data_IF_696495178145
#
_entry.id   IF_696495178145
#
_cell.length_a   1.000
_cell.length_b   1.000
_cell.length_c   1.000
_cell.angle_alpha   90.00
_cell.angle_beta   90.00
_cell.angle_gamma   90.00
#
_symmetry.space_group_name_H-M   'P 1'
#
loop_
_entity.id
_entity.type
_entity.pdbx_description
1 polymer ?
#
# COMPACT_ATOMS: atom_id res chain seq x y z
N UNK A 1 -0.89 -28.43 11.99
CA UNK A 1 -0.53 -27.80 12.70
C UNK A 1 -0.90 -27.73 13.90
N UNK A 2 -0.64 -28.14 14.95
CA UNK A 2 -1.56 -27.83 16.23
C UNK A 2 -1.00 -26.10 16.68
N UNK A 3 -1.78 -25.18 17.01
CA UNK A 3 -0.95 -24.40 17.61
C UNK A 3 0.21 -24.42 18.36
N UNK A 4 1.39 -23.77 18.54
CA UNK A 4 2.18 -23.90 19.16
C UNK A 4 1.39 -23.06 20.58
N UNK A 5 1.50 -23.52 21.91
CA UNK A 5 1.55 -22.45 23.26
C UNK A 5 1.97 -21.45 23.04
N UNK A 6 2.42 -20.87 22.26
CA UNK A 6 2.64 -19.16 22.21
C UNK A 6 1.97 -18.96 21.03
N UNK A 7 1.15 -19.42 20.30
CA UNK A 7 0.32 -18.68 19.13
C UNK A 7 -0.51 -17.58 19.72
N UNK A 8 -0.09 -16.49 19.92
CA UNK A 8 -1.38 -15.12 20.07
C UNK A 8 -2.22 -15.28 19.20
N UNK A 9 -3.46 -14.30 19.78
CA UNK A 9 -4.69 -14.29 19.20
C UNK A 9 -4.51 -12.63 18.92
N UNK A 10 -4.62 -12.11 17.14
CA UNK A 10 -4.48 -11.00 17.10
C UNK A 10 -6.05 -10.37 16.20
N UNK A 11 -6.35 -9.42 16.97
CA UNK A 11 -7.36 -8.44 16.48
C UNK A 11 -7.05 -7.57 15.40
N UNK A 12 -6.96 -7.27 14.19
CA UNK A 12 -6.53 -6.86 12.93
C UNK A 12 -8.43 -5.83 12.68
N UNK A 13 -7.80 -4.30 12.76
CA UNK A 13 -8.40 -3.51 12.63
C UNK A 13 -8.26 -2.86 11.25
N UNK A 14 -9.25 -2.64 10.22
CA UNK A 14 -9.08 -1.80 9.21
C UNK A 14 -9.90 -0.73 9.54
N UNK A 15 -9.53 0.55 8.35
CA UNK A 15 -10.31 1.48 8.83
C UNK A 15 -11.95 1.39 7.65
N UNK A 16 -12.21 2.49 8.69
CA UNK A 16 -14.09 2.07 9.14
C UNK A 16 -14.31 2.19 7.27
N UNK A 17 -13.69 3.08 6.18
CA UNK A 17 -14.41 2.91 4.71
C UNK A 17 -13.64 1.88 4.09
N UNK A 18 -12.79 1.43 4.30
CA UNK A 18 -12.01 0.36 3.63
C UNK A 18 -12.93 -1.01 3.55
N UNK A 19 -12.99 -1.89 2.32
CA UNK A 19 -13.45 -2.98 1.61
C UNK A 19 -12.68 -3.97 1.81
N UNK A 20 -12.95 -5.05 2.45
CA UNK A 20 -12.01 -6.00 2.45
C UNK A 20 -13.13 -7.33 1.87
N UNK A 21 -12.75 -6.60 0.67
CA UNK A 21 -13.35 -7.63 -0.45
C UNK A 21 -12.66 -7.68 -1.99
N UNK A 22 -12.28 -8.79 -2.70
CA UNK A 22 -12.10 -8.76 -3.73
C UNK A 22 -12.23 -7.60 -4.73
N UNK A 23 -13.42 -7.55 -5.03
CA UNK A 23 -13.90 -6.60 -6.03
C UNK A 23 -13.11 -5.05 -6.00
N UNK A 24 -13.48 -4.39 -4.38
CA UNK A 24 -13.52 -3.21 -4.04
C UNK A 24 -12.16 -3.07 -2.85
N UNK A 25 -11.21 -3.85 -2.85
CA UNK A 25 -10.20 -3.59 -2.28
C UNK A 25 -9.35 -2.32 -2.20
N UNK A 26 -9.00 -1.25 -1.06
CA UNK A 26 -8.13 -0.89 -1.01
C UNK A 26 -6.74 -1.02 -0.77
N UNK A 27 -6.07 -0.43 -1.20
CA UNK A 27 -4.42 -0.52 -0.91
C UNK A 27 -4.25 -1.42 0.20
N UNK A 28 -4.80 -0.96 1.91
CA UNK A 28 -4.65 -1.44 3.38
C UNK A 28 -5.12 -2.80 3.11
N UNK A 29 -6.69 -3.07 2.79
CA UNK A 29 -7.11 -3.92 2.80
C UNK A 29 -6.82 -5.44 2.20
N UNK A 30 -6.25 -5.08 0.57
CA UNK A 30 -5.41 -5.77 -0.51
C UNK A 30 -3.74 -6.75 0.49
N UNK A 31 -3.28 -5.41 1.33
CA UNK A 31 -2.17 -5.85 1.89
C UNK A 31 -2.29 -6.59 3.12
N UNK A 32 -3.56 -6.42 4.12
CA UNK A 32 -3.92 -6.95 5.30
C UNK A 32 -4.18 -8.63 4.91
N UNK A 33 -5.06 -8.46 3.22
CA UNK A 33 -4.82 -9.52 2.79
C UNK A 33 -4.04 -10.59 2.66
N UNK A 34 -3.23 -10.18 2.25
CA UNK A 34 -1.84 -10.87 1.37
C UNK A 34 -0.82 -11.06 2.44
N UNK A 35 -0.49 -10.30 3.58
CA UNK A 35 0.04 -11.01 4.66
C UNK A 35 -0.85 -12.01 5.39
N UNK A 36 -2.10 -11.69 5.86
CA UNK A 36 -2.50 -12.76 7.03
C UNK A 36 -2.63 -13.91 6.16
N UNK A 37 -3.04 -14.04 4.43
CA UNK A 37 -2.39 -15.35 3.74
C UNK A 37 -1.48 -16.27 4.19
N UNK A 38 -0.63 -14.94 4.10
CA UNK A 38 0.93 -15.76 3.77
C UNK A 38 1.66 -16.01 5.29
N UNK A 39 0.71 -15.66 6.25
CA UNK A 39 1.56 -15.44 7.87
C UNK A 39 1.40 -17.42 7.89
N UNK A 40 2.72 -17.72 8.16
CA UNK A 40 3.02 -19.31 9.30
C UNK A 40 3.22 -19.21 10.27
N UNK A 41 3.34 -18.11 11.16
CA UNK A 41 3.29 -18.05 12.45
C UNK A 41 2.31 -18.91 13.60
N UNK A 42 1.57 -19.14 12.64
CA UNK A 42 0.49 -20.26 13.72
C UNK A 42 -0.69 -18.89 14.51
N UNK A 43 -0.06 -17.87 14.36
CA UNK A 43 -1.49 -16.89 15.29
C UNK A 43 -2.42 -16.87 14.79
N UNK A 44 -3.55 -17.06 15.84
CA UNK A 44 -5.03 -16.84 15.40
C UNK A 44 -5.40 -15.55 15.06
N UNK A 45 -5.60 -15.00 13.57
CA UNK A 45 -5.68 -13.60 13.45
C UNK A 45 -7.36 -13.39 12.92
N UNK A 46 -7.53 -12.33 13.40
CA UNK A 46 -9.06 -12.06 13.20
C UNK A 46 -9.29 -10.56 12.93
N UNK A 47 -9.61 -10.73 10.96
CA UNK A 47 -10.19 -8.97 10.75
C UNK A 47 -11.04 -8.09 10.89
N UNK A 48 -11.00 -7.04 11.31
CA UNK A 48 -12.62 -6.57 11.73
C UNK A 48 -12.78 -5.40 10.41
N UNK A 49 -13.71 -5.58 9.87
CA UNK A 49 -13.78 -4.21 8.87
C UNK A 49 -15.69 -4.15 8.85
N UNK A 50 -16.20 -2.91 7.82
CA UNK A 50 -17.00 -2.64 7.59
C UNK A 50 -17.67 -4.07 7.00
N UNK A 51 -18.79 -4.14 6.54
CA UNK A 51 -19.78 -5.40 6.34
C UNK A 51 -19.54 -4.96 4.57
N UNK A 52 -19.64 -6.11 3.96
CA UNK A 52 -19.42 -5.93 2.46
C UNK A 52 -20.28 -7.43 1.87
N UNK A 53 -20.42 -7.52 0.80
CA UNK A 53 -20.85 -8.42 0.19
C UNK A 53 -20.50 -9.85 0.10
N UNK A 54 -19.37 -9.31 -0.35
CA UNK A 54 -18.52 -10.99 -0.41
C UNK A 54 -16.97 -10.52 -0.08
N UNK A 55 -16.74 -10.73 1.56
CA UNK A 55 -15.05 -10.92 1.51
C UNK A 55 -14.10 -11.41 0.92
N UNK A 56 -13.28 -11.42 1.26
CA UNK A 56 -11.97 -12.42 0.93
C UNK A 56 -12.00 -13.62 1.78
N UNK A 57 -12.31 -14.85 0.02
CA UNK A 57 -12.58 -16.36 0.96
C UNK A 57 -11.61 -16.92 1.77
N UNK A 58 -11.69 -17.92 2.59
CA UNK A 58 -10.78 -18.32 3.57
C UNK A 58 -10.36 -17.49 4.65
N UNK A 59 -11.19 -16.26 5.26
CA UNK A 59 -10.10 -15.24 6.03
C UNK A 59 -10.93 -14.96 7.25
N UNK A 60 -10.77 -14.83 8.56
CA UNK A 60 -11.49 -15.13 9.78
C UNK A 60 -11.97 -13.87 9.76
N UNK A 61 -12.78 -13.32 9.49
CA UNK A 61 -13.38 -11.89 9.08
C UNK A 61 -14.83 -11.79 9.82
N UNK A 62 -14.66 -10.56 11.05
CA UNK A 62 -15.85 -9.90 11.42
C UNK A 62 -16.34 -8.78 10.87
N UNK A 63 -17.45 -8.25 10.70
CA UNK A 63 -18.12 -7.32 9.58
C UNK A 63 -18.51 -6.28 11.36
N UNK A 64 -17.90 -5.30 11.25
CA UNK A 64 -18.67 -4.37 12.31
C UNK A 64 -19.46 -3.05 11.66
N UNK A 65 -20.71 -2.99 11.65
CA UNK A 65 -21.18 -1.70 11.45
C UNK A 65 -21.11 -0.39 13.07
N UNK A 66 -20.60 0.83 12.33
CA UNK A 66 -19.82 1.45 13.53
C UNK A 66 -20.93 1.85 14.31
N UNK A 67 -20.66 2.56 15.64
CA UNK A 67 -21.97 3.03 16.75
C UNK A 67 -21.64 4.29 16.62
N UNK A 68 -23.29 5.05 17.20
CA UNK A 68 -23.51 6.62 16.93
C UNK A 68 -22.38 7.38 16.02
N UNK A 69 -22.13 7.08 14.75
CA UNK A 69 -21.54 7.40 14.05
C UNK A 69 -21.94 8.55 13.51
N UNK A 70 -22.97 8.82 13.38
CA UNK A 70 -23.54 10.61 13.34
C UNK A 70 -23.06 11.18 14.08
N UNK A 71 -22.75 11.05 15.72
CA UNK A 71 -22.18 11.82 16.57
C UNK A 71 -20.78 12.14 16.85
N UNK A 72 -20.11 10.93 16.24
CA UNK A 72 -18.19 10.72 16.84
C UNK A 72 -17.70 10.04 15.69
N UNK A 73 -18.15 10.55 14.05
CA UNK A 73 -17.73 9.97 13.09
C UNK A 73 -17.40 8.17 13.18
N UNK A 74 -17.18 7.81 11.69
CA UNK A 74 -17.60 6.45 11.30
C UNK A 74 -16.34 5.56 12.16
N UNK A 75 -14.77 6.49 12.01
CA UNK A 75 -13.72 5.88 12.47
C UNK A 75 -14.10 5.45 14.40
N UNK A 76 -14.47 6.46 14.83
CA UNK A 76 -14.56 6.62 16.23
C UNK A 76 -16.27 5.75 16.45
N UNK A 77 -17.06 5.78 16.06
CA UNK A 77 -18.12 4.76 15.81
C UNK A 77 -17.67 3.38 15.44
N UNK A 78 -16.78 3.14 14.96
CA UNK A 78 -15.75 1.47 14.56
C UNK A 78 -15.57 1.24 15.52
N UNK A 79 -14.57 1.97 16.26
CA UNK A 79 -13.66 1.65 17.16
C UNK A 79 -14.60 1.45 18.63
N UNK A 80 -15.83 2.10 18.95
CA UNK A 80 -17.02 1.82 20.11
C UNK A 80 -17.45 0.69 19.86
N UNK A 81 -18.02 0.25 18.09
CA UNK A 81 -18.69 -1.18 18.04
C UNK A 81 -17.70 -1.95 18.20
N UNK A 82 -16.60 -2.03 18.01
CA UNK A 82 -15.28 -2.77 18.03
C UNK A 82 -14.72 -2.96 19.60
N UNK A 83 -14.92 -2.48 20.82
CA UNK A 83 -15.16 -2.52 21.69
C UNK A 83 -16.10 -2.81 22.59
N UNK A 84 -17.19 -3.17 21.99
CA UNK A 84 -19.15 -3.52 22.36
C UNK A 84 -18.46 -5.24 22.22
N UNK A 85 -18.25 -5.39 21.51
CA UNK A 85 -17.68 -7.20 20.91
C UNK A 85 -16.70 -7.97 21.20
N UNK A 86 -15.68 -6.49 21.93
CA UNK A 86 -14.55 -7.47 22.35
C UNK A 86 -14.99 -7.78 23.96
N UNK A 87 -16.21 -7.41 24.66
CA UNK A 87 -16.61 -7.36 25.99
C UNK A 87 -17.47 -8.84 26.05
N UNK A 88 -17.74 -9.36 24.63
CA UNK A 88 -18.60 -10.83 24.99
C UNK A 88 -17.23 -11.99 24.18
N UNK A 89 -16.44 -11.35 23.49
CA UNK A 89 -15.30 -12.65 22.85
C UNK A 89 -14.24 -12.22 23.87
N UNK A 90 -13.43 -13.68 23.70
CA UNK A 90 -12.10 -13.80 24.02
C UNK A 90 -11.02 -12.55 23.91
N UNK A 91 -10.46 -11.94 25.08
CA UNK A 91 -9.72 -10.89 24.96
C UNK A 91 -8.30 -11.19 23.73
N UNK A 92 -7.95 -10.56 22.88
CA UNK A 92 -6.75 -10.38 22.02
C UNK A 92 -5.74 -10.16 22.56
N UNK A 93 -4.21 -11.15 22.50
CA UNK A 93 -3.27 -10.91 23.03
C UNK A 93 -2.44 -9.25 22.63
N UNK A 94 -3.01 -9.04 21.16
CA UNK A 94 -2.63 -7.92 20.31
C UNK A 94 -3.86 -7.00 19.86
N UNK A 95 -3.81 -6.16 19.59
CA UNK A 95 -4.59 -4.89 18.71
C UNK A 95 -3.76 -4.61 17.91
N UNK A 96 -4.04 -5.13 16.23
CA UNK A 96 -3.24 -4.24 15.14
C UNK A 96 -4.12 -3.54 14.52
N UNK A 97 -3.91 -1.96 14.60
CA UNK A 97 -4.35 -0.85 13.90
C UNK A 97 -4.06 -0.30 12.77
N UNK A 98 -4.50 -0.25 11.33
CA UNK A 98 -4.01 0.23 10.35
C UNK A 98 -5.02 1.42 9.44
N UNK A 99 -4.05 2.80 9.95
CA UNK A 99 -4.32 4.27 9.22
C UNK A 99 -4.86 4.64 10.07
N UNK A 100 -5.29 4.58 10.94
CA UNK A 100 -6.14 5.35 11.73
C UNK A 100 -5.71 5.87 12.96
N UNK A 101 -5.03 6.90 13.87
CA UNK A 101 -4.28 7.29 14.50
C UNK A 101 -5.54 7.04 15.82
N UNK A 102 -6.34 7.96 15.24
CA UNK A 102 -7.18 8.69 16.72
C UNK A 102 -8.31 7.30 16.96
N UNK A 103 -8.06 6.43 16.41
CA UNK A 103 -8.79 5.40 16.42
C UNK A 103 -7.73 4.44 17.39
N UNK A 104 -6.33 4.32 17.33
CA UNK A 104 -5.46 3.97 18.22
C UNK A 104 -5.84 4.29 19.50
N UNK A 105 -5.31 5.68 19.91
CA UNK A 105 -5.23 6.53 20.65
C UNK A 105 -7.00 6.40 21.44
N UNK A 106 -8.04 5.73 20.64
CA UNK A 106 -9.27 5.83 21.37
C UNK A 106 -9.37 4.31 21.95
N UNK A 107 -8.95 3.61 21.65
CA UNK A 107 -8.91 2.13 21.74
C UNK A 107 -7.89 1.86 23.03
N UNK A 108 -6.60 2.51 22.58
CA UNK A 108 -5.82 2.47 24.05
C UNK A 108 -6.31 2.93 25.74
N UNK A 109 -6.44 4.33 25.14
CA UNK A 109 -7.36 4.83 26.39
C UNK A 109 -8.32 3.94 27.29
N UNK A 110 -9.43 3.20 26.13
CA UNK A 110 -10.18 2.08 27.05
C UNK A 110 -10.02 0.61 27.08
N UNK A 111 -8.80 0.23 26.94
CA UNK A 111 -7.89 -0.89 27.16
C UNK A 111 -6.74 -0.72 27.19
N UNK A 112 -6.02 -0.01 28.41
CA UNK A 112 -4.50 0.21 28.59
C UNK A 112 -3.60 -1.02 29.19
N UNK A 113 -4.92 -1.94 29.03
CA UNK A 113 -3.74 -3.49 29.69
C UNK A 113 -3.75 -4.18 28.39
N UNK A 114 -4.45 -4.15 26.39
CA UNK A 114 -4.00 -4.87 25.74
C UNK A 114 -2.75 -3.68 24.87
N UNK A 115 -2.15 -4.41 24.30
CA UNK A 115 -0.81 -3.79 23.80
C UNK A 115 -1.74 -3.61 22.37
N UNK A 116 -1.04 -2.50 21.69
CA UNK A 116 -2.04 -2.10 20.82
C UNK A 116 -0.82 -1.19 19.57
N UNK A 117 -0.41 -2.14 18.64
CA UNK A 117 0.36 -1.85 17.24
C UNK A 117 -0.51 -0.92 16.06
N UNK A 118 -0.11 0.45 15.72
CA UNK A 118 -0.41 0.84 14.63
C UNK A 118 0.30 0.97 13.49
N UNK A 119 -0.30 0.77 11.81
CA UNK A 119 0.53 0.58 11.09
C UNK A 119 -0.30 2.26 10.38
N UNK A 120 1.15 2.76 9.93
CA UNK A 120 1.30 4.10 9.13
C UNK A 120 1.16 4.13 7.92
N UNK A 121 0.73 3.93 6.77
CA UNK A 121 0.44 3.59 5.36
C UNK A 121 0.31 4.86 4.72
N UNK A 122 0.31 6.19 5.05
CA UNK A 122 -0.01 7.66 4.84
C UNK A 122 0.57 8.40 5.55
N UNK A 123 1.21 9.89 5.21
CA UNK A 123 1.82 10.73 5.89
C UNK A 123 0.98 10.92 7.82
N UNK A 124 1.75 10.75 8.73
CA UNK A 124 0.60 10.97 9.86
C UNK A 124 0.56 12.53 10.14
N UNK A 125 0.88 13.03 9.44
CA UNK A 125 0.67 15.18 9.77
C UNK A 125 -0.64 15.26 9.03
N UNK A 126 -1.03 14.67 8.51
CA UNK A 126 -2.41 14.90 7.73
C UNK A 126 -3.73 14.11 8.18
N UNK A 127 -3.25 13.29 8.98
CA UNK A 127 -3.85 11.92 9.46
C UNK A 127 -4.42 12.87 10.76
N UNK A 128 -6.18 12.57 11.20
CA UNK A 128 -6.47 12.89 12.13
C UNK A 128 -5.85 12.15 13.80
N UNK A 129 -5.56 12.46 14.91
CA UNK A 129 -5.00 11.73 15.87
C UNK A 129 -3.15 12.36 15.40
N UNK A 130 -2.64 12.41 14.88
CA UNK A 130 -1.35 12.63 14.66
C UNK A 130 -0.59 14.03 14.34
N UNK A 131 -1.83 14.78 13.55
CA UNK A 131 -1.63 16.20 13.08
C UNK A 131 -0.37 17.24 14.06
N UNK A 132 -0.45 16.69 14.98
CA UNK A 132 0.86 17.36 16.14
C UNK A 132 1.37 16.65 16.11
N UNK A 133 2.75 17.86 16.59
CA UNK A 133 4.00 16.95 18.09
C UNK A 133 3.11 16.24 19.12
N UNK A 134 2.46 17.02 19.13
CA UNK A 134 1.68 16.40 21.22
C UNK A 134 1.26 15.43 20.75
N UNK A 135 0.34 14.84 19.76
CA UNK A 135 -0.42 13.85 18.94
C UNK A 135 0.32 12.75 19.14
N UNK A 136 1.47 13.05 18.38
CA UNK A 136 2.14 12.34 17.65
C UNK A 136 3.47 11.16 19.44
N UNK A 137 4.00 12.47 19.84
CA UNK A 137 4.40 12.28 21.29
C UNK A 137 3.67 11.24 22.22
N UNK A 138 2.10 11.92 22.19
CA UNK A 138 0.91 11.02 22.96
C UNK A 138 0.84 9.09 22.59
N UNK A 139 1.41 9.01 21.21
CA UNK A 139 1.30 8.01 20.53
C UNK A 139 1.70 6.87 20.55
N UNK A 140 3.25 7.82 20.84
CA UNK A 140 4.58 6.85 21.53
C UNK A 140 4.26 6.33 22.78
N UNK A 141 3.78 7.34 23.55
CA UNK A 141 4.18 7.09 24.78
C UNK A 141 2.83 5.80 24.90
N UNK A 142 1.77 5.26 24.19
CA UNK A 142 0.45 4.60 24.79
C UNK A 142 0.87 3.32 24.30
N UNK A 143 1.17 3.23 22.92
CA UNK A 143 1.29 2.41 21.74
C UNK A 143 2.37 1.73 21.83
N UNK A 144 2.15 -0.07 22.25
CA UNK A 144 3.11 -1.07 21.93
C UNK A 144 4.69 -0.39 21.18
N UNK A 145 3.30 -0.61 19.36
CA UNK A 145 4.68 -0.25 18.32
C UNK A 145 3.96 0.74 17.38
N UNK A 146 4.61 1.27 16.47
CA UNK A 146 4.38 2.57 15.48
C UNK A 146 5.15 1.79 14.13
N UNK A 147 4.51 1.22 13.37
CA UNK A 147 4.60 0.84 11.61
C UNK A 147 4.72 1.23 10.79
N UNK A 148 5.93 2.22 10.25
CA UNK A 148 5.62 2.72 9.21
C UNK A 148 6.11 2.18 7.92
N UNK A 149 5.42 2.36 6.77
CA UNK A 149 5.40 1.40 5.23
C UNK A 149 6.66 2.06 4.49
N UNK A 150 7.09 3.00 4.89
CA UNK A 150 8.60 3.85 4.47
C UNK A 150 9.54 4.28 5.34
N UNK A 151 10.94 4.69 5.06
CA UNK A 151 11.71 5.19 6.06
C UNK A 151 11.15 7.19 5.97
N UNK A 152 10.67 7.16 5.04
CA UNK A 152 9.86 8.58 4.11
C UNK A 152 8.82 8.83 5.25
N UNK A 153 8.03 7.88 5.73
CA UNK A 153 6.68 7.82 6.31
C UNK A 153 7.08 8.10 8.16
N UNK A 154 8.05 7.25 8.31
CA UNK A 154 8.66 7.22 9.48
C UNK A 154 9.78 8.63 10.26
N UNK A 155 10.04 9.35 8.98
CA UNK A 155 10.97 10.62 9.01
C UNK A 155 9.62 11.81 9.44
N UNK A 156 8.47 11.51 8.66
CA UNK A 156 6.95 12.04 9.02
C UNK A 156 6.54 12.07 10.29
N UNK A 157 6.79 10.85 10.79
CA UNK A 157 6.35 10.51 11.81
C UNK A 157 7.15 11.14 13.03
N UNK A 158 8.19 11.12 12.80
CA UNK A 158 9.04 12.12 13.80
C UNK A 158 9.57 12.97 14.11
N UNK A 159 9.02 13.99 12.87
CA UNK A 159 9.25 15.44 12.22
C UNK A 159 8.83 16.31 13.44
N UNK A 160 9.96 17.01 14.04
CA UNK A 160 9.70 17.78 15.37
C UNK A 160 9.46 16.71 16.55
N UNK A 161 9.96 15.69 16.90
CA UNK A 161 9.50 14.68 18.45
C UNK A 161 10.98 14.40 18.68
N UNK A 162 11.04 14.85 19.87
CA UNK A 162 12.33 14.80 20.78
C UNK A 162 12.26 13.55 21.13
N UNK A 163 12.62 12.20 21.26
CA UNK A 163 11.76 10.73 21.86
C UNK A 163 13.59 9.83 22.35
N UNK A 164 13.58 9.53 23.20
CA UNK A 164 14.66 8.57 23.93
C UNK A 164 14.76 7.56 23.37
N UNK A 165 15.71 6.68 23.70
CA UNK A 165 16.22 5.65 22.65
C UNK A 165 14.99 4.32 22.82
N UNK A 166 14.62 4.42 24.34
CA UNK A 166 13.07 3.39 24.30
C UNK A 166 11.69 3.84 23.53
N UNK A 167 11.59 4.96 23.33
CA UNK A 167 10.39 5.63 22.43
C UNK A 167 11.34 5.56 20.94
N UNK A 168 12.24 5.74 20.71
CA UNK A 168 12.59 5.62 19.63
C UNK A 168 12.31 4.09 18.58
N UNK A 169 12.73 3.01 19.76
CA UNK A 169 12.63 1.58 19.50
C UNK A 169 11.20 1.16 18.84
N UNK A 170 10.20 1.98 19.09
CA UNK A 170 8.89 1.48 19.14
C UNK A 170 8.43 1.80 17.81
N UNK A 171 8.78 2.90 16.98
CA UNK A 171 8.87 3.43 15.47
C UNK A 171 9.66 2.71 14.95
N UNK A 172 9.04 1.49 14.21
CA UNK A 172 9.86 1.18 12.96
C UNK A 172 8.94 0.81 11.75
N UNK A 173 10.41 0.63 10.76
CA UNK A 173 9.63 0.68 9.34
C UNK A 173 9.55 -0.99 8.54
N UNK A 174 8.40 -0.71 7.84
CA UNK A 174 7.99 -2.13 7.35
C UNK A 174 7.48 -2.37 6.13
N UNK A 175 8.02 -2.19 4.77
CA UNK A 175 7.42 -2.07 3.54
C UNK A 175 6.31 -3.24 3.47
N UNK A 176 5.62 -2.52 2.39
CA UNK A 176 4.32 -3.61 1.79
C UNK A 176 4.84 -4.75 1.35
N UNK A 177 4.34 -5.99 1.52
CA UNK A 177 4.57 -6.65 0.48
C UNK A 177 3.58 -7.19 -0.73
N UNK A 178 3.80 -7.44 -1.58
CA UNK A 178 2.92 -8.10 -3.19
C UNK A 178 2.59 -9.54 -2.93
N UNK A 179 1.81 -10.31 -3.20
CA UNK A 179 1.80 -11.91 -3.60
C UNK A 179 2.10 -11.77 -5.36
N UNK A 180 3.24 -12.31 -5.34
CA UNK A 180 4.10 -12.73 -6.89
C UNK A 180 3.09 -14.25 -7.09
N UNK A 181 2.42 -14.05 -8.13
CA UNK A 181 1.78 -15.31 -8.56
C UNK A 181 2.63 -16.31 -9.35
N UNK A 182 3.63 -15.98 -10.17
CA UNK A 182 4.50 -16.51 -11.42
C UNK A 182 6.04 -16.78 -10.26
N UNK A 183 6.46 -18.29 -11.01
CA UNK A 183 7.77 -18.69 -9.54
C UNK A 183 8.70 -18.19 -11.17
N UNK A 184 8.35 -18.07 -12.34
CA UNK A 184 9.61 -17.52 -13.51
C UNK A 184 9.00 -16.36 -13.98
N UNK A 185 10.06 -15.69 -14.48
CA UNK A 185 10.25 -14.90 -15.34
C UNK A 185 9.12 -14.64 -16.56
N UNK A 186 7.65 -13.91 -16.45
CA UNK A 186 6.89 -14.02 -17.33
C UNK A 186 7.75 -13.46 -18.97
N UNK A 187 7.24 -13.94 -20.12
CA UNK A 187 7.60 -13.63 -21.48
C UNK A 187 6.97 -12.19 -21.43
N UNK A 188 7.66 -11.15 -22.19
CA UNK A 188 7.03 -9.69 -21.67
C UNK A 188 6.75 -9.30 -23.14
N UNK A 189 5.26 -8.74 -22.95
CA UNK A 189 4.93 -8.15 -24.80
C UNK A 189 5.61 -6.74 -24.95
N UNK A 190 5.60 -6.10 -26.05
CA UNK A 190 5.75 -4.95 -26.04
C UNK A 190 5.23 -3.80 -25.98
N UNK A 191 4.43 -3.17 -24.10
CA UNK A 191 3.56 -3.23 -23.85
C UNK A 191 4.12 -2.25 -22.71
N UNK A 192 3.88 -0.92 -22.77
CA UNK A 192 3.92 0.19 -21.58
C UNK A 192 2.37 0.40 -20.77
N UNK A 193 2.63 0.05 -19.68
CA UNK A 193 1.46 -0.24 -18.67
C UNK A 193 1.42 0.77 -17.35
N UNK A 194 0.18 1.83 -17.46
CA UNK A 194 -0.10 2.52 -15.97
C UNK A 194 -0.66 2.44 -15.52
N UNK A 195 -0.91 2.05 -14.65
CA UNK A 195 -1.94 1.68 -13.13
C UNK A 195 -1.93 2.76 -12.39
N UNK A 196 -3.29 3.43 -12.05
CA UNK A 196 -3.73 4.61 -11.08
C UNK A 196 -4.52 5.19 -10.99
N UNK A 197 -4.65 5.84 -10.15
CA UNK A 197 -6.20 6.39 -9.60
C UNK A 197 -5.86 7.76 -10.83
N UNK A 198 -6.89 8.25 -11.52
CA UNK A 198 -6.88 9.99 -12.64
C UNK A 198 -6.92 10.76 -11.91
N UNK A 199 -6.17 10.86 -11.28
CA UNK A 199 -5.31 12.51 -10.25
C UNK A 199 -4.15 13.15 -10.61
N UNK A 200 -4.10 13.99 -11.03
CA UNK A 200 -2.88 15.15 -11.26
C UNK A 200 -1.39 14.68 -10.41
N UNK A 201 -1.93 14.15 -9.46
CA UNK A 201 -0.59 13.71 -8.38
C UNK A 201 0.35 12.68 -8.98
N UNK A 202 -0.47 11.50 -9.58
CA UNK A 202 -0.17 10.60 -10.64
C UNK A 202 1.00 10.50 -11.46
N UNK A 203 1.00 11.90 -12.21
CA UNK A 203 1.38 11.90 -13.49
C UNK A 203 1.80 11.20 -14.63
N UNK A 204 0.31 10.70 -14.66
CA UNK A 204 -0.01 9.75 -15.79
C UNK A 204 -0.24 11.05 -17.12
N UNK A 205 -1.22 12.07 -16.89
CA UNK A 205 -1.10 12.84 -18.20
C UNK A 205 0.11 13.42 -18.70
N UNK A 206 1.27 13.44 -17.89
CA UNK A 206 2.80 14.08 -18.18
C UNK A 206 3.24 12.64 -19.26
N UNK A 207 2.97 11.44 -18.61
CA UNK A 207 4.12 10.29 -19.25
C UNK A 207 2.71 10.32 -20.71
N UNK A 208 1.39 10.02 -21.12
CA UNK A 208 0.50 9.97 -21.90
C UNK A 208 1.09 10.87 -22.87
N UNK A 209 1.53 12.36 -22.47
CA UNK A 209 1.93 13.61 -23.22
C UNK A 209 3.04 13.20 -23.71
N UNK A 210 4.10 12.81 -23.01
CA UNK A 210 5.67 12.14 -23.27
C UNK A 210 5.82 10.74 -24.33
N UNK A 211 4.46 9.84 -24.14
CA UNK A 211 4.14 8.99 -25.13
C UNK A 211 3.85 8.93 -26.11
N UNK A 212 2.73 10.34 -26.13
CA UNK A 212 2.23 10.55 -27.78
C UNK A 212 2.97 11.20 -28.67
N UNK A 213 4.38 11.41 -27.81
CA UNK A 213 5.47 12.73 -28.81
C UNK A 213 6.46 11.40 -29.63
N UNK A 214 6.08 10.12 -28.79
CA UNK A 214 7.46 8.98 -29.50
C UNK A 214 7.17 8.05 -29.79
N UNK A 215 5.87 7.69 -28.98
CA UNK A 215 5.47 6.28 -29.37
C UNK A 215 5.05 6.41 -30.98
N UNK A 216 4.63 6.62 -31.42
CA UNK A 216 4.73 6.83 -33.07
C UNK A 216 5.73 6.03 -33.88
N UNK A 217 6.80 6.27 -33.25
CA UNK A 217 7.98 5.93 -34.40
C UNK A 217 8.82 4.26 -33.84
N UNK A 218 8.03 3.94 -32.81
CA UNK A 218 8.08 2.29 -32.20
C UNK A 218 6.99 1.74 -32.47
N UNK A 219 5.91 2.03 -33.85
CA UNK A 219 5.09 0.65 -34.34
C UNK A 219 4.61 -0.75 -33.08
N UNK A 220 5.53 -1.18 -33.17
CA UNK A 220 5.23 -2.28 -32.61
C UNK A 220 5.19 -2.33 -30.88
N UNK A 221 4.88 -1.24 -30.58
CA UNK A 221 4.89 -0.87 -28.79
C UNK A 221 3.41 -0.12 -28.37
N UNK A 222 2.41 -0.75 -27.69
CA UNK A 222 1.50 -0.20 -27.14
C UNK A 222 1.14 0.08 -25.67
N UNK A 223 0.70 1.48 -26.10
CA UNK A 223 0.57 1.92 -24.48
C UNK A 223 -0.86 1.49 -23.85
N UNK A 224 -1.14 0.96 -22.67
CA UNK A 224 -1.92 0.44 -21.86
C UNK A 224 -2.70 1.68 -20.77
N UNK A 225 -3.44 2.09 -20.62
CA UNK A 225 -3.54 2.93 -19.21
C UNK A 225 -4.84 2.38 -18.56
N UNK A 226 -4.85 1.98 -17.24
CA UNK A 226 -5.98 1.41 -16.22
C UNK A 226 -6.02 2.26 -14.88
N UNK A 227 -7.20 2.60 -14.73
CA UNK A 227 -7.78 3.39 -13.91
C UNK A 227 -8.91 4.73 -13.62
N UNK A 228 -9.51 5.07 -12.71
CA UNK A 228 -10.23 5.95 -12.56
C UNK A 228 -10.35 6.51 -11.60
N UNK A 229 -10.68 7.55 -11.50
CA UNK A 229 -10.86 9.15 -10.32
C UNK A 229 -11.85 8.38 -9.80
N UNK A 230 -12.92 8.15 -9.61
CA UNK A 230 -13.84 7.22 -8.80
C UNK A 230 -14.59 6.14 -9.50
N UNK A 231 -15.62 5.14 -9.15
CA UNK A 231 -16.31 4.14 -9.84
C UNK A 231 -17.43 5.08 -10.94
N UNK A 232 -17.44 6.20 -10.97
CA UNK A 232 -18.38 6.99 -11.53
C UNK A 232 -18.25 7.94 -12.98
N UNK A 233 -19.21 8.15 -13.56
CA UNK A 233 -19.54 8.95 -14.94
C UNK A 233 -18.06 9.58 -15.03
N UNK A 234 -17.97 9.49 -16.56
CA UNK A 234 -17.20 10.74 -17.20
C UNK A 234 -17.73 11.69 -17.11
N UNK A 235 -16.61 12.84 -16.92
CA UNK A 235 -16.89 14.46 -16.75
C UNK A 235 -16.10 14.86 -17.90
N UNK A 236 -16.48 15.36 -19.31
CA UNK A 236 -15.55 16.03 -20.35
C UNK A 236 -14.57 17.27 -20.02
N UNK A 237 -14.74 17.21 -18.78
CA UNK A 237 -13.82 18.21 -18.70
C UNK A 237 -12.24 17.60 -16.99
N UNK A 238 -13.12 16.11 -16.73
CA UNK A 238 -12.18 15.30 -15.69
C UNK A 238 -10.78 15.25 -16.28
N UNK A 239 -9.58 14.62 -15.47
CA UNK A 239 -8.53 14.59 -15.82
C UNK A 239 -8.01 13.42 -16.50
N UNK A 240 -9.38 12.20 -17.01
CA UNK A 240 -9.47 11.13 -17.16
C UNK A 240 -9.89 11.68 -19.00
N UNK A 241 -10.43 12.74 -18.92
CA UNK A 241 -10.46 13.26 -20.50
C UNK A 241 -9.55 14.05 -21.25
N UNK A 242 -8.59 14.63 -19.91
CA UNK A 242 -7.26 15.19 -20.64
C UNK A 242 -6.19 14.39 -20.58
N UNK A 243 -6.29 13.17 -20.60
CA UNK A 243 -5.44 12.02 -20.60
C UNK A 243 -5.66 11.27 -21.84
N UNK A 244 -6.98 11.13 -21.84
CA UNK A 244 -7.82 10.09 -23.33
C UNK A 244 -7.39 11.56 -24.27
N UNK A 245 -7.29 12.43 -24.50
CA UNK A 245 -7.24 13.66 -25.34
C UNK A 245 -5.74 13.95 -25.75
N UNK A 246 -4.96 13.68 -24.70
CA UNK A 246 -3.27 13.46 -25.00
C UNK A 246 -2.84 12.38 -25.82
N UNK A 247 -3.44 11.38 -25.57
CA UNK A 247 -3.21 9.89 -26.35
C UNK A 247 -3.78 9.64 -27.17
N UNK A 248 -5.06 10.29 -27.95
CA UNK A 248 -5.59 10.44 -29.32
C UNK A 248 -4.87 10.58 -30.35
N UNK A 249 -3.53 10.97 -30.67
CA UNK A 249 -2.63 11.13 -31.70
C UNK A 249 -2.43 9.59 -31.84
N UNK A 250 -2.05 8.87 -30.87
CA UNK A 250 -1.40 7.48 -31.02
C UNK A 250 -3.05 6.33 -31.71
N UNK A 251 -3.58 6.60 -31.77
CA UNK A 251 -5.24 5.46 -32.34
C UNK A 251 -5.13 4.45 -31.78
N UNK A 252 -4.75 3.44 -32.52
CA UNK A 252 -4.86 2.08 -31.82
C UNK A 252 -3.68 1.55 -30.98
N UNK A 253 -2.53 1.99 -31.10
CA UNK A 253 -1.53 2.10 -30.30
C UNK A 253 -1.63 2.59 -28.92
N UNK A 254 -2.72 2.93 -28.35
CA UNK A 254 -3.06 3.22 -26.67
C UNK A 254 -4.11 3.21 -26.49
N UNK A 255 -4.67 2.52 -25.43
CA UNK A 255 -5.77 1.76 -25.29
C UNK A 255 -6.29 2.81 -23.46
N UNK A 256 -7.54 3.06 -23.23
CA UNK A 256 -7.59 3.36 -21.49
C UNK A 256 -8.79 2.70 -21.13
N UNK A 257 -8.15 1.47 -20.55
CA UNK A 257 -9.56 0.41 -19.84
C UNK A 257 -10.42 1.17 -18.96
N UNK A 258 -9.77 2.31 -18.18
CA UNK A 258 -10.98 2.65 -17.36
C UNK A 258 -10.52 2.00 -16.11
N UNK A 259 -11.63 1.49 -14.79
CA UNK A 259 -11.19 1.02 -13.34
C UNK A 259 -11.34 -0.60 -14.05
N UNK A 260 -10.47 -1.21 -13.47
CA UNK A 260 -10.38 -2.80 -14.08
C UNK A 260 -10.11 -3.28 -12.23
N UNK A 261 -10.15 -4.97 -12.38
CA UNK A 261 -10.43 -5.41 -11.01
C UNK A 261 -8.70 -5.63 -10.93
N UNK A 262 -8.25 -6.06 -9.84
CA UNK A 262 -7.01 -5.89 -9.42
C UNK A 262 -6.22 -7.04 -9.94
N UNK A 263 -6.72 -8.14 -10.26
CA UNK A 263 -6.98 -9.56 -11.06
C UNK A 263 -5.76 -9.18 -12.25
N UNK A 264 -6.76 -8.18 -12.95
CA UNK A 264 -6.66 -7.99 -14.02
C UNK A 264 -5.21 -6.30 -14.53
N UNK A 265 -5.18 -6.21 -13.17
CA UNK A 265 -4.09 -5.01 -13.21
C UNK A 265 -2.75 -6.13 -13.11
N UNK A 266 -3.36 -7.13 -12.37
CA UNK A 266 -1.87 -7.91 -12.55
C UNK A 266 -1.55 -8.60 -13.61
N UNK A 267 -2.32 -8.88 -14.29
CA UNK A 267 -2.36 -9.68 -15.96
C UNK A 267 -1.47 -8.64 -16.58
N UNK A 268 -2.15 -7.27 -16.74
CA UNK A 268 -1.63 -6.27 -17.48
C UNK A 268 -0.04 -5.90 -17.31
N UNK A 269 0.23 -6.18 -15.65
CA UNK A 269 1.68 -6.15 -15.60
C UNK A 269 2.52 -7.14 -15.57
N UNK A 270 2.07 -8.05 -15.46
CA UNK A 270 2.87 -9.68 -16.15
C UNK A 270 2.86 -9.68 -17.32
N UNK A 271 2.26 -9.17 -18.33
CA UNK A 271 2.70 -8.58 -19.84
C UNK A 271 3.34 -7.81 -19.92
N UNK A 272 3.52 -6.93 -19.34
CA UNK A 272 3.37 -5.78 -19.77
C UNK A 272 5.18 -5.86 -19.36
N UNK A 273 6.23 -5.10 -21.04
CA UNK A 273 7.33 -5.22 -21.03
C UNK A 273 7.83 -3.49 -20.06
N UNK A 274 7.11 -2.60 -20.07
CA UNK A 274 7.89 -1.38 -19.10
C UNK A 274 6.44 -1.26 -18.67
N UNK A 275 6.37 -0.89 -16.90
CA UNK A 275 5.42 0.08 -16.54
C UNK A 275 5.73 0.98 -15.88
N UNK A 276 5.16 2.06 -15.74
CA UNK A 276 5.52 3.58 -15.13
C UNK A 276 4.53 4.12 -14.22
N UNK A 277 4.84 4.01 -13.38
CA UNK A 277 4.23 4.54 -12.08
C UNK A 277 5.19 5.89 -11.48
N UNK A 278 4.65 6.99 -12.61
CA UNK A 278 4.94 8.23 -12.18
C UNK A 278 4.52 9.49 -11.77
N UNK A 279 4.56 9.10 -10.01
CA UNK A 279 3.91 9.68 -9.19
C UNK A 279 4.82 11.47 -8.91
N UNK A 280 3.68 12.27 -9.06
CA UNK A 280 4.33 14.02 -9.11
C UNK A 280 4.50 13.98 -7.13
N UNK A 281 3.58 13.61 -6.87
CA UNK A 281 3.49 13.64 -5.01
C UNK A 281 4.29 12.95 -4.16
N UNK A 282 4.68 13.30 -3.20
CA UNK A 282 5.71 12.26 -2.22
C UNK A 282 4.57 11.33 -1.50
N UNK A 283 4.82 10.20 -2.54
CA UNK A 283 4.33 8.43 -1.98
C UNK A 283 4.72 7.99 -0.58
N UNK A 284 3.88 7.38 0.14
CA UNK A 284 3.99 7.02 1.16
C UNK A 284 5.17 5.98 0.94
N UNK A 285 5.00 4.86 -0.32
CA UNK A 285 5.50 4.05 -0.66
C UNK A 285 5.91 3.96 -2.15
N UNK A 286 4.47 4.12 -2.66
CA UNK A 286 4.53 3.34 -4.07
C UNK A 286 4.16 2.10 -4.29
N UNK A 287 2.78 1.68 -3.46
CA UNK A 287 2.31 0.12 -3.76
C UNK A 287 2.69 0.02 -5.44
N UNK A 288 2.18 0.11 -6.21
CA UNK A 288 1.99 0.35 -7.62
C UNK A 288 3.61 -0.31 -8.36
N UNK A 289 4.73 0.61 -7.56
CA UNK A 289 5.77 0.43 -8.35
C UNK A 289 6.50 -1.18 -7.65
N UNK A 290 5.96 -1.00 -6.72
CA UNK A 290 6.43 -2.80 -5.68
C UNK A 290 5.41 -3.76 -6.57
N UNK A 291 4.37 -3.73 -6.89
CA UNK A 291 3.41 -4.56 -7.91
C UNK A 291 4.08 -4.71 -9.46
N UNK A 292 4.71 -3.65 -9.77
CA UNK A 292 5.64 -3.86 -10.86
C UNK A 292 6.57 -4.59 -10.64
N UNK A 293 7.54 -4.14 -10.07
CA UNK A 293 8.81 -4.65 -9.43
C UNK A 293 8.73 -6.52 -9.43
N UNK A 294 7.58 -6.82 -8.94
CA UNK A 294 6.89 -7.90 -8.39
C UNK A 294 6.86 -9.22 -9.94
N UNK A 295 5.73 -8.33 -10.96
CA UNK A 295 5.74 -8.90 -11.71
C UNK A 295 6.85 -9.15 -13.03
N UNK A 296 7.92 -8.53 -12.75
CA UNK A 296 9.45 -8.46 -13.80
C UNK A 296 8.92 -7.50 -14.64
N UNK A 297 8.15 -6.04 -14.55
CA UNK A 297 8.70 -4.93 -15.17
C UNK A 297 9.73 -4.33 -15.36
N UNK A 298 10.32 -3.71 -16.39
CA UNK A 298 11.22 -3.05 -16.48
C UNK A 298 10.10 -1.46 -15.78
N UNK A 299 10.63 -0.73 -14.77
CA UNK A 299 10.01 0.22 -14.19
C UNK A 299 10.36 1.53 -14.15
N UNK A 300 9.61 2.59 -14.87
CA UNK A 300 10.12 4.24 -14.90
C UNK A 300 9.17 4.43 -13.83
N UNK A 301 10.04 5.12 -12.62
CA UNK A 301 9.18 6.08 -11.62
C UNK A 301 9.89 7.77 -11.60
N UNK A 302 9.41 7.23 -10.31
CA UNK A 302 9.92 9.14 -9.55
C UNK A 302 10.70 8.92 -8.44
N UNK A 303 11.37 9.81 -8.00
CA UNK A 303 12.33 10.18 -6.54
C UNK A 303 11.22 10.78 -5.69
N UNK A 304 10.11 10.07 -5.03
CA UNK A 304 9.14 10.78 -4.27
C UNK A 304 8.71 10.28 -3.45
N UNK A 305 8.99 10.57 -2.08
CA UNK A 305 8.40 10.14 -0.68
C UNK A 305 9.28 8.60 -1.03
N UNK A 306 8.59 7.84 -0.30
CA UNK A 306 9.18 6.18 -0.09
C UNK A 306 9.29 5.45 -1.42
N UNK A 307 8.98 5.90 -2.91
CA UNK A 307 9.15 5.47 -4.00
C UNK A 307 11.00 5.24 -4.03
N UNK A 308 11.65 5.52 -3.63
CA UNK A 308 13.58 5.30 -3.81
C UNK A 308 13.74 4.18 -2.67
N UNK A 309 13.02 3.45 -1.77
CA UNK A 309 13.41 2.72 -0.79
C UNK A 309 13.38 1.43 -1.27
N UNK A 310 12.05 1.48 -2.32
CA UNK A 310 11.91 0.12 -2.86
C UNK A 310 12.09 0.12 -4.52
N UNK A 311 12.89 0.97 -5.06
CA UNK A 311 12.66 1.76 -6.55
C UNK A 311 14.73 1.22 -6.65
N UNK A 312 15.48 1.67 -5.72
CA UNK A 312 16.50 2.08 -6.06
C UNK A 312 17.29 0.96 -6.71
N UNK A 313 18.41 0.76 -7.37
CA UNK A 313 18.78 0.03 -8.36
C UNK A 313 17.66 -1.39 -8.90
N UNK A 314 16.28 -0.96 -8.87
CA UNK A 314 15.43 -2.08 -9.47
C UNK A 314 14.73 -1.24 -10.66
N UNK A 315 14.80 -0.48 -10.96
CA UNK A 315 13.68 0.77 -11.48
C UNK A 315 15.02 1.73 -12.24
N UNK A 316 14.38 2.59 -13.49
CA UNK A 316 14.60 3.92 -13.96
C UNK A 316 13.59 5.08 -13.13
N UNK A 317 14.64 6.03 -12.27
CA UNK A 317 14.02 6.45 -11.29
C UNK A 317 14.18 7.77 -11.92
N UNK A 318 13.12 8.62 -11.99
CA UNK A 318 13.24 10.32 -12.67
C UNK A 318 13.20 11.21 -11.66
N UNK A 319 14.55 11.84 -11.36
CA UNK A 319 14.48 12.74 -10.05
C UNK A 319 13.62 14.17 -10.15
N UNK A 320 13.79 14.52 -11.54
CA UNK A 320 12.61 15.97 -11.84
C UNK A 320 11.98 15.90 -12.79
N UNK A 321 10.66 15.23 -12.36
CA UNK A 321 9.19 14.16 -13.06
C UNK A 321 8.80 15.86 -14.00
N UNK A 322 8.77 15.86 -15.58
CA UNK A 322 8.52 16.74 -16.29
C UNK A 322 8.12 15.84 -17.48
N UNK A 323 7.16 16.23 -18.54
CA UNK A 323 6.59 15.55 -20.35
C UNK A 323 8.52 15.23 -20.77
N UNK A 324 9.30 16.20 -20.54
CA UNK A 324 10.71 16.53 -21.27
C UNK A 324 11.21 14.76 -20.43
N UNK A 325 11.43 14.87 -19.11
CA UNK A 325 12.30 13.87 -18.60
C UNK A 325 11.74 12.48 -18.65
N UNK A 326 9.96 12.31 -18.73
CA UNK A 326 9.58 11.24 -19.13
C UNK A 326 9.44 10.86 -20.30
N UNK A 327 9.86 11.74 -21.39
CA UNK A 327 10.01 11.26 -22.95
C UNK A 327 11.68 10.84 -22.97
N UNK A 328 12.84 11.31 -22.14
CA UNK A 328 13.55 10.97 -22.51
C UNK A 328 14.07 9.29 -21.97
N UNK A 329 13.09 8.83 -21.08
CA UNK A 329 13.69 7.98 -19.45
C UNK A 329 12.44 7.04 -20.54
N UNK A 330 11.65 6.96 -21.48
CA UNK A 330 10.88 6.22 -22.04
C UNK A 330 11.62 5.95 -23.57
N UNK A 331 12.47 7.04 -23.65
CA UNK A 331 13.29 6.65 -25.48
C UNK A 331 14.02 5.85 -24.70
N UNK A 332 14.89 5.80 -23.33
CA UNK A 332 15.84 4.77 -23.38
C UNK A 332 15.61 3.63 -23.03
N UNK A 333 14.52 3.44 -22.11
CA UNK A 333 13.49 1.84 -22.51
C UNK A 333 13.13 1.60 -23.81
N UNK A 334 12.96 1.99 -24.46
CA UNK A 334 12.00 1.75 -25.61
C UNK A 334 13.78 1.39 -26.61
N UNK A 335 14.86 2.51 -26.88
CA UNK A 335 15.84 2.30 -27.48
C UNK A 335 16.88 1.22 -26.89
N UNK A 336 16.57 1.21 -25.80
CA UNK A 336 17.91 0.25 -25.22
C UNK A 336 17.12 -1.25 -24.41
N UNK A 337 17.29 -2.74 -25.83
CA UNK A 337 16.57 -3.54 -25.32
C UNK A 337 17.51 -4.63 -23.88
N UNK A 338 18.76 -4.14 -23.95
CA UNK A 338 19.44 -4.83 -23.38
C UNK A 338 19.49 -4.08 -21.75
N UNK A 339 19.74 -2.74 -21.77
CA UNK A 339 19.11 -1.86 -20.42
C UNK A 339 17.66 -2.20 -20.05
N UNK A 340 16.63 -2.35 -20.95
CA UNK A 340 15.25 -2.98 -20.26
C UNK A 340 15.36 -4.39 -19.64
N UNK A 341 16.03 -5.37 -20.83
CA UNK A 341 16.03 -6.80 -19.92
C UNK A 341 16.70 -6.90 -18.67
N UNK A 342 17.73 -5.86 -18.66
CA UNK A 342 18.64 -6.19 -17.45
C UNK A 342 17.30 -5.76 -16.16
N UNK A 343 16.49 -4.81 -16.21
CA UNK A 343 15.92 -4.35 -15.16
C UNK A 343 14.84 -5.31 -14.82
N UNK A 344 14.28 -5.75 -15.61
CA UNK A 344 13.54 -7.15 -15.62
C UNK A 344 13.91 -7.87 -14.82
N UNK A 345 15.22 -8.11 -15.15
CA UNK A 345 15.39 -9.45 -14.38
C UNK A 345 15.82 -9.52 -13.28
N UNK A 346 16.94 -7.71 -12.96
CA UNK A 346 16.59 -7.41 -11.52
C UNK A 346 15.29 -7.63 -10.86
N UNK A 347 14.44 -6.87 -11.32
CA UNK A 347 13.11 -6.71 -10.67
C UNK A 347 12.49 -8.12 -10.57
N UNK A 348 12.96 -8.64 -11.21
CA UNK A 348 12.30 -10.11 -10.89
C UNK A 348 13.11 -11.29 -10.16
N UNK A 349 13.95 -11.40 -10.33
CA UNK A 349 15.09 -12.44 -9.05
C UNK A 349 15.32 -11.86 -8.25
N UNK A 350 15.57 -10.79 -8.32
CA UNK A 350 15.92 -9.44 -6.46
C UNK A 350 15.57 -8.92 -6.20
N UNK A 351 13.30 -9.48 -6.00
CA UNK A 351 12.20 -9.07 -5.38
C UNK A 351 12.06 -9.84 -3.69
N UNK A 352 12.61 -8.37 -2.85
CA UNK A 352 12.66 -9.13 -1.19
C UNK A 352 10.88 -8.61 -0.71
N UNK A 353 10.18 -8.21 -1.41
CA UNK A 353 9.07 -7.71 -1.16
C UNK A 353 7.68 -8.45 -1.39
N UNK A 354 7.93 -9.68 -1.28
CA UNK A 354 6.87 -11.04 -1.76
C UNK A 354 5.86 -11.13 -0.08
N UNK A 355 4.72 -11.41 -0.14
CA UNK A 355 3.81 -11.36 1.00
C UNK A 355 4.51 -12.49 1.80
N UNK A 356 4.68 -13.42 1.88
CA UNK A 356 5.56 -14.81 2.46
C UNK A 356 6.72 -13.71 3.51
N UNK A 357 7.52 -13.26 2.60
CA UNK A 357 8.99 -12.60 3.38
C UNK A 357 8.20 -11.37 4.09
N UNK A 358 7.64 -10.65 4.06
CA UNK A 358 6.61 -9.66 4.90
C UNK A 358 6.00 -10.32 5.49
N UNK A 359 5.01 -11.31 5.31
CA UNK A 359 4.25 -11.89 6.89
C UNK A 359 5.21 -12.38 7.73
N UNK A 360 6.45 -12.88 6.93
CA UNK A 360 7.32 -13.93 8.57
C UNK A 360 7.83 -12.67 9.57
N UNK A 361 7.98 -11.37 8.65
CA UNK A 361 8.75 -10.17 9.49
C UNK A 361 7.61 -9.50 10.41
N UNK A 362 6.43 -9.48 9.98
CA UNK A 362 5.14 -9.14 10.52
C UNK A 362 5.11 -9.45 11.50
N UNK A 363 4.82 -10.95 11.45
CA UNK A 363 4.71 -11.93 12.23
C UNK A 363 6.06 -11.95 13.91
N UNK A 364 7.28 -11.14 13.21
CA UNK A 364 8.55 -10.97 14.17
C UNK A 364 7.94 -9.76 15.24
N UNK A 365 7.46 -8.60 14.43
CA UNK A 365 6.88 -7.57 15.18
C UNK A 365 5.74 -7.76 15.63
N UNK A 366 4.68 -8.58 15.56
CA UNK A 366 3.66 -8.27 16.07
C UNK A 366 4.46 -9.21 17.85
N UNK A 367 4.95 -10.59 17.36
CA UNK A 367 5.52 -11.28 18.56
C UNK A 367 6.35 -9.99 19.73
N UNK A 368 7.21 -9.47 19.18
CA UNK A 368 7.87 -8.54 19.62
C UNK A 368 7.36 -7.08 20.48
N UNK A 369 6.07 -6.80 20.25
CA UNK A 369 5.17 -5.95 20.55
C UNK A 369 4.34 -6.35 21.45
N UNK A 370 4.02 -7.30 21.54
CA UNK A 370 3.16 -8.48 22.89
C UNK A 370 4.31 -8.58 24.30
N UNK A 371 5.70 -8.92 23.83
CA UNK A 371 6.25 -9.77 24.54
C UNK A 371 7.04 -8.16 25.42
N UNK A 372 7.33 -7.16 24.51
CA UNK A 372 7.70 -6.11 25.26
C UNK A 372 6.37 -5.24 26.17
N UNK A 373 5.51 -5.12 25.90
CA UNK A 373 4.31 -4.79 26.80
C UNK A 373 4.43 -5.74 27.95
N UNK A 374 4.40 -7.18 27.86
CA UNK A 374 4.02 -8.38 29.09
C UNK A 374 5.25 -8.35 29.77
N UNK A 375 6.38 -8.19 29.27
CA UNK A 375 7.61 -7.45 30.84
C UNK A 375 7.53 -5.84 31.34
N UNK A 376 6.78 -5.04 30.45
CA UNK A 376 6.87 -4.06 30.78
C UNK A 376 5.23 -3.85 32.23
N UNK A 377 4.57 -4.82 32.01
CA UNK A 377 3.21 -4.98 33.45
C UNK A 377 4.07 -5.71 34.78
N UNK A 378 5.17 -6.20 34.40
CA UNK A 378 5.79 -6.76 35.23
C UNK A 378 6.64 -6.46 36.63
N UNK A 379 7.26 -5.49 36.07
CA UNK A 379 7.92 -4.91 36.61
C UNK A 379 7.46 -3.45 37.43
#
# INVERSE_FOLDING_TARGET
>A
MKPSDDALNIDILLPAKEAFSPANAGAVATYVHDITKASTSGHRLKIFGRAVSKPFPNMNFAAIKPSMAWLFGQNIGFAMAYLRQLNSHPKPDLIEIHGRCNVASYIVAKRPYIPVTLFLPNDPRDMKGSKTIAERKDLVAKLAQIICVSDYIKDCFLDGLALDAEELAKVCVFPIGVSRRLKTPPQKEAIIFLAGRMVPEKGILECAQALADILPSYKEWRLVIAGARRFEQADPNSYEAKVAKAIEPLGNQAEMTGFIPLDQVRDWQERAAIAACPSLWQEPLGKVVVEALAAGCAVLTTRRGGIPEVAEGRALIINKPSVATFRDGFAKLLKDDQFRHQLQSIAFADFPFTSTAMANKVDLLRQAAFDTAWHGHRG
#
